data_IF_098124364018
#
_entry.id   IF_098124364018
#
_cell.length_a   1.000
_cell.length_b   1.000
_cell.length_c   1.000
_cell.angle_alpha   90.00
_cell.angle_beta   90.00
_cell.angle_gamma   90.00
#
_symmetry.space_group_name_H-M   'P 1'
#
loop_
_entity.id
_entity.type
_entity.pdbx_description
1 polymer ?
#
# COMPACT_ATOMS: atom_id res chain seq x y z
N UNK A 1 -8.18 15.86 22.31
CA UNK A 1 -7.34 15.89 20.94
C UNK A 1 -7.29 14.58 20.60
N UNK A 2 -7.87 14.35 19.45
CA UNK A 2 -8.29 13.38 18.53
C UNK A 2 -7.16 12.43 18.19
N UNK A 3 -7.11 11.29 18.53
CA UNK A 3 -5.98 10.08 18.30
C UNK A 3 -5.73 10.22 16.87
N UNK A 4 -4.69 10.39 15.87
CA UNK A 4 -4.44 9.90 14.64
C UNK A 4 -4.81 8.96 14.37
N UNK A 5 -5.75 8.82 13.14
CA UNK A 5 -6.05 7.72 12.55
C UNK A 5 -4.75 6.43 12.05
N UNK A 6 -3.76 6.86 11.96
CA UNK A 6 -2.46 6.16 11.50
C UNK A 6 -1.31 7.09 12.33
N UNK A 7 -0.28 6.52 12.56
CA UNK A 7 0.92 7.23 13.01
C UNK A 7 1.97 7.03 11.06
N UNK A 8 2.53 8.61 11.09
CA UNK A 8 3.46 8.29 9.71
C UNK A 8 4.76 7.25 10.20
N UNK A 9 5.28 6.39 9.58
CA UNK A 9 6.38 5.81 9.86
C UNK A 9 7.82 6.58 9.37
N UNK A 10 8.74 7.19 10.34
CA UNK A 10 9.84 8.24 9.93
C UNK A 10 10.86 7.20 8.67
N UNK A 11 10.68 5.91 8.71
CA UNK A 11 11.23 5.25 7.54
C UNK A 11 10.84 5.40 6.25
N UNK A 12 9.55 5.96 6.13
CA UNK A 12 9.46 5.89 4.56
C UNK A 12 10.11 7.04 3.57
N UNK A 13 10.56 7.72 4.56
CA UNK A 13 11.21 8.72 3.49
C UNK A 13 12.13 8.68 2.32
N UNK A 14 12.69 7.89 2.62
CA UNK A 14 13.72 7.44 1.62
C UNK A 14 13.41 6.78 0.44
N UNK A 15 12.32 6.08 0.71
CA UNK A 15 11.42 5.25 -0.46
C UNK A 15 11.23 6.45 -1.06
N UNK A 16 9.80 7.47 -0.59
CA UNK A 16 9.38 8.33 -1.40
C UNK A 16 10.52 9.69 -2.00
N UNK A 17 11.71 9.86 -1.22
CA UNK A 17 12.45 10.46 -1.79
C UNK A 17 13.00 9.76 -2.93
N UNK A 18 13.28 8.82 -3.26
CA UNK A 18 13.76 7.79 -4.43
C UNK A 18 12.96 7.82 -5.67
N UNK A 19 11.15 7.53 -4.61
CA UNK A 19 10.15 7.90 -5.86
C UNK A 19 10.04 9.21 -6.89
N UNK A 20 10.40 10.42 -5.50
CA UNK A 20 10.78 11.58 -6.66
C UNK A 20 11.05 11.86 -7.41
N UNK A 21 12.54 11.25 -7.25
CA UNK A 21 13.96 11.20 -7.84
C UNK A 21 13.82 10.72 -9.69
N UNK A 22 13.25 9.36 -8.87
CA UNK A 22 13.60 7.85 -10.16
C UNK A 22 11.85 7.91 -11.16
N UNK A 23 10.90 8.38 -10.31
CA UNK A 23 9.54 8.16 -10.78
C UNK A 23 9.06 9.26 -10.84
N UNK A 24 8.14 9.84 -10.25
CA UNK A 24 7.15 10.74 -10.29
C UNK A 24 6.49 11.84 -8.75
N UNK A 25 6.78 12.16 -9.39
CA UNK A 25 6.41 13.15 -7.92
C UNK A 25 4.82 13.17 -7.00
N UNK A 26 3.75 13.18 -7.68
CA UNK A 26 2.43 12.83 -7.00
C UNK A 26 2.17 11.30 -6.45
N UNK A 27 3.31 10.07 -7.44
CA UNK A 27 3.13 9.02 -7.06
C UNK A 27 3.88 8.93 -5.55
N UNK A 28 5.16 9.58 -5.37
CA UNK A 28 5.45 9.77 -3.95
C UNK A 28 4.25 9.90 -3.16
N UNK A 29 4.13 10.70 -3.42
CA UNK A 29 3.48 11.58 -2.61
C UNK A 29 1.90 10.65 -2.18
N UNK A 30 1.62 10.02 -3.06
CA UNK A 30 0.52 9.17 -2.64
C UNK A 30 1.57 7.56 -1.77
N UNK A 31 2.25 7.06 -2.13
CA UNK A 31 2.72 6.52 -1.47
C UNK A 31 3.07 7.43 0.45
N UNK A 32 3.23 8.57 0.47
CA UNK A 32 3.84 8.91 1.71
C UNK A 32 2.09 9.45 2.29
N UNK A 33 1.06 9.19 1.91
CA UNK A 33 0.19 9.35 2.54
C UNK A 33 -0.56 7.93 2.60
N UNK A 34 -0.11 6.99 2.05
CA UNK A 34 -1.22 5.81 2.44
C UNK A 34 -0.32 4.78 2.53
N UNK A 35 0.98 4.68 2.80
CA UNK A 35 1.75 3.60 3.18
C UNK A 35 2.92 3.91 4.58
N UNK A 36 2.47 2.86 5.12
CA UNK A 36 4.35 2.79 6.36
C UNK A 36 4.52 1.51 6.65
N UNK A 37 5.91 1.56 6.48
CA UNK A 37 6.67 0.08 6.30
C UNK A 37 7.31 0.36 8.18
N UNK A 38 7.06 -0.46 8.78
CA UNK A 38 7.91 -0.80 9.81
C UNK A 38 8.59 -1.72 10.00
N UNK A 39 9.68 -2.06 8.92
CA UNK A 39 10.68 -3.44 8.70
C UNK A 39 11.86 -2.93 9.62
N UNK A 40 12.83 -4.23 9.79
CA UNK A 40 14.22 -3.88 10.24
C UNK A 40 15.02 -3.26 8.88
N UNK A 41 16.60 -2.77 9.46
CA UNK A 41 17.09 -1.61 8.81
C UNK A 41 17.38 -2.61 7.18
N UNK A 42 17.61 -3.41 6.99
CA UNK A 42 18.32 -4.28 6.09
C UNK A 42 16.80 -4.65 4.88
N UNK A 43 15.72 -4.54 5.54
CA UNK A 43 14.41 -4.16 4.21
C UNK A 43 14.75 -2.80 3.74
N UNK A 44 14.84 -2.00 4.38
CA UNK A 44 15.01 -0.56 3.44
C UNK A 44 16.20 -0.76 2.66
N UNK A 45 17.36 -1.24 2.92
CA UNK A 45 18.48 -1.27 2.38
C UNK A 45 18.33 -2.08 0.65
N UNK A 46 17.87 -3.50 1.17
CA UNK A 46 16.60 -4.19 -0.19
C UNK A 46 15.70 -3.42 -0.75
N UNK A 47 15.21 -3.27 -0.44
CA UNK A 47 14.08 -1.75 -1.14
C UNK A 47 15.02 -0.91 -2.82
N UNK A 48 16.03 -0.43 -1.42
CA UNK A 48 16.74 0.60 -2.06
C UNK A 48 17.73 0.21 -3.52
N UNK A 49 17.54 -1.57 -3.48
CA UNK A 49 18.98 -2.21 -4.23
C UNK A 49 18.56 -2.10 -5.48
N UNK A 50 17.21 -2.28 -5.68
CA UNK A 50 16.68 -2.35 -7.18
C UNK A 50 17.53 -3.13 -8.08
N UNK A 51 17.82 -4.28 -7.59
CA UNK A 51 18.35 -5.85 -7.81
C UNK A 51 17.39 -7.01 -8.68
N UNK A 52 16.04 -6.53 -7.69
CA UNK A 52 15.12 -8.01 -8.39
C UNK A 52 13.94 -7.19 -8.51
N UNK A 53 12.60 -8.04 -9.07
CA UNK A 53 11.48 -7.34 -9.35
C UNK A 53 10.54 -6.63 -8.40
N UNK A 54 10.95 -7.17 -7.13
CA UNK A 54 10.24 -6.75 -5.99
C UNK A 54 10.92 -5.33 -5.09
N UNK A 55 11.08 -4.78 -5.84
CA UNK A 55 12.09 -3.77 -5.23
C UNK A 55 11.36 -2.03 -5.43
N UNK A 56 12.17 -1.11 -5.36
CA UNK A 56 11.16 0.38 -5.44
C UNK A 56 10.43 0.45 -6.09
N UNK A 57 10.52 -0.32 -7.47
CA UNK A 57 9.53 -0.46 -8.56
C UNK A 57 7.86 -1.02 -8.10
N UNK A 58 8.07 -1.57 -7.23
CA UNK A 58 7.08 -2.35 -5.85
C UNK A 58 6.19 -0.88 -5.79
N UNK A 59 6.41 -0.06 -5.06
CA UNK A 59 6.12 0.94 -4.84
C UNK A 59 5.97 1.67 -5.53
N UNK A 60 6.41 1.86 -6.85
CA UNK A 60 5.52 2.77 -8.03
C UNK A 60 4.65 2.14 -8.77
N UNK A 61 4.65 0.74 -8.82
CA UNK A 61 3.03 0.45 -9.00
C UNK A 61 1.90 0.03 -8.04
N UNK A 62 2.59 0.27 -6.78
CA UNK A 62 1.07 -0.24 -6.17
C UNK A 62 0.85 1.64 -5.64
N UNK A 63 1.81 3.08 -5.92
CA UNK A 63 1.14 4.20 -6.21
C UNK A 63 0.23 4.21 -7.16
N UNK A 64 0.08 3.69 -8.53
CA UNK A 64 -0.26 3.29 -9.48
C UNK A 64 -1.62 2.78 -9.51
N UNK A 65 -1.73 1.51 -8.47
CA UNK A 65 -2.88 0.68 -7.98
C UNK A 65 -3.72 1.88 -7.11
N UNK A 66 -2.99 2.26 -6.04
CA UNK A 66 -3.75 3.46 -5.32
C UNK A 66 -4.63 4.53 -5.70
N UNK A 67 -4.00 5.22 -6.56
CA UNK A 67 -4.48 6.53 -7.87
C UNK A 67 -5.28 6.17 -8.11
N UNK A 68 -5.31 5.17 -8.85
CA UNK A 68 -6.51 4.30 -9.62
C UNK A 68 -7.89 3.74 -8.38
N UNK A 69 -7.38 3.22 -7.32
CA UNK A 69 -8.45 3.26 -6.66
C UNK A 69 -9.14 4.46 -6.01
N UNK A 70 -8.24 5.59 -5.41
CA UNK A 70 -9.00 7.24 -5.27
C UNK A 70 -9.50 7.57 -6.38
N UNK A 71 -9.21 7.25 -7.67
CA UNK A 71 -9.62 7.82 -8.13
C UNK A 71 -11.16 7.66 -8.78
N UNK A 72 -11.21 6.17 -8.61
CA UNK A 72 -12.72 5.38 -8.65
C UNK A 72 -13.75 5.44 -7.87
N UNK A 73 -13.07 5.67 -6.54
CA UNK A 73 -13.91 5.47 -5.17
C UNK A 73 -13.72 6.68 -4.45
N UNK A 74 -13.04 7.72 -4.65
CA UNK A 74 -13.38 8.56 -4.23
C UNK A 74 -13.22 10.15 -5.24
N UNK A 75 -13.38 9.87 -6.70
CA UNK A 75 -13.34 10.76 -7.39
C UNK A 75 -12.35 11.53 -7.36
N UNK A 76 -11.13 11.32 -7.22
CA UNK A 76 -9.98 11.85 -7.49
C UNK A 76 -9.43 12.83 -9.11
N UNK A 77 -8.37 12.88 -9.18
CA UNK A 77 -7.95 12.89 -10.34
C UNK A 77 -6.34 12.76 -10.74
N UNK A 78 -5.90 11.46 -9.28
CA UNK A 78 -4.52 11.01 -8.77
C UNK A 78 -3.78 10.75 -10.18
N UNK A 79 -4.10 9.79 -10.75
CA UNK A 79 -3.52 9.19 -12.33
C UNK A 79 -3.31 10.28 -13.24
N UNK A 80 -4.17 11.11 -13.59
CA UNK A 80 -4.27 12.24 -14.10
C UNK A 80 -2.94 13.31 -14.05
N UNK A 81 -2.84 13.84 -12.75
CA UNK A 81 -1.47 14.06 -12.20
C UNK A 81 -0.48 13.78 -11.95
N UNK A 82 -0.52 12.46 -11.98
CA UNK A 82 0.40 11.75 -11.82
C UNK A 82 1.16 11.88 -13.46
N UNK A 83 0.63 11.79 -14.30
CA UNK A 83 1.22 11.62 -15.88
C UNK A 83 1.90 13.28 -16.02
N UNK A 84 1.44 14.12 -15.35
CA UNK A 84 2.09 15.37 -15.27
C UNK A 84 3.13 15.91 -14.56
N UNK A 85 3.46 15.04 -13.33
CA UNK A 85 4.52 15.46 -12.68
C UNK A 85 5.66 14.47 -12.61
N UNK A 86 6.12 14.09 -13.74
CA UNK A 86 7.31 12.95 -14.23
C UNK A 86 8.19 13.93 -13.15
N UNK A 87 9.82 12.98 -13.33
CA UNK A 87 10.79 13.86 -12.41
C UNK A 87 11.14 15.34 -12.50
N UNK A 88 11.08 16.02 -13.96
CA UNK A 88 11.34 17.62 -14.05
C UNK A 88 9.92 18.23 -13.53
N UNK A 89 8.60 18.24 -12.65
CA UNK A 89 7.78 18.88 -12.87
C UNK A 89 7.84 20.27 -12.09
N UNK A 90 7.00 21.26 -12.59
CA UNK A 90 7.03 22.47 -12.00
C UNK A 90 6.25 22.57 -10.57
N UNK A 91 6.30 23.87 -10.26
CA UNK A 91 5.76 23.96 -9.18
C UNK A 91 4.54 23.93 -9.02
N UNK A 92 3.93 24.53 -10.17
CA UNK A 92 2.24 24.80 -10.41
C UNK A 92 1.97 23.29 -10.66
N UNK A 93 2.50 22.61 -11.39
CA UNK A 93 1.70 21.39 -11.55
C UNK A 93 2.08 20.21 -9.95
N UNK A 94 2.78 20.38 -9.38
CA UNK A 94 2.99 20.04 -8.02
C UNK A 94 2.04 20.20 -6.76
N UNK A 95 1.67 22.00 -6.96
CA UNK A 95 0.94 22.47 -6.16
C UNK A 95 -1.07 22.23 -6.66
N UNK A 96 -1.44 21.76 -7.70
CA UNK A 96 -2.11 21.33 -8.32
C UNK A 96 -2.80 20.03 -7.75
N UNK A 97 -1.44 18.75 -8.19
CA UNK A 97 -1.99 17.73 -7.53
C UNK A 97 -1.78 17.50 -6.04
N UNK A 98 -1.16 18.13 -5.28
CA UNK A 98 -1.33 18.17 -3.75
C UNK A 98 -2.44 18.52 -3.67
N UNK A 99 -3.53 19.53 -4.14
CA UNK A 99 -4.71 19.33 -4.06
C UNK A 99 -5.42 18.20 -4.13
N UNK A 100 -5.37 17.47 -4.87
CA UNK A 100 -6.08 15.80 -5.50
C UNK A 100 -5.59 14.92 -4.19
N UNK A 101 -4.23 15.08 -3.75
CA UNK A 101 -3.19 14.44 -2.74
C UNK A 101 -3.80 14.69 -1.12
N UNK A 102 -4.45 15.64 -1.22
CA UNK A 102 -4.52 16.17 0.48
C UNK A 102 -6.32 15.53 0.36
N UNK A 103 -6.72 15.64 -0.85
CA UNK A 103 -8.56 14.71 -0.57
C UNK A 103 -8.19 13.20 0.02
N UNK A 104 -7.38 12.38 -0.11
CA UNK A 104 -6.85 10.44 0.23
C UNK A 104 -6.50 10.88 1.61
N UNK A 105 -5.90 12.20 1.93
CA UNK A 105 -6.10 11.86 3.79
C UNK A 105 -6.96 11.33 4.69
N UNK A 106 -6.03 10.14 5.24
CA UNK A 106 -6.91 9.30 6.24
C UNK A 106 -8.31 8.89 5.46
N UNK A 107 -8.46 8.82 4.13
CA UNK A 107 -9.11 7.83 3.70
C UNK A 107 -8.77 6.33 3.45
N UNK A 108 -8.00 5.97 3.40
CA UNK A 108 -7.04 4.09 3.24
C UNK A 108 -4.95 4.68 3.41
N UNK A 109 -4.95 3.63 4.40
CA UNK A 109 -4.04 3.05 5.03
C UNK A 109 -3.61 1.73 5.13
N UNK A 110 -2.05 1.73 4.77
CA UNK A 110 -1.79 0.41 4.55
C UNK A 110 -0.43 0.30 5.79
N UNK A 111 -0.37 -0.85 6.39
CA UNK A 111 0.41 -0.64 7.59
C UNK A 111 1.36 -2.21 7.33
N UNK A 112 2.51 -2.07 6.92
CA UNK A 112 3.34 -3.35 7.51
C UNK A 112 4.15 -3.15 8.42
N UNK A 113 4.02 -3.77 9.59
CA UNK A 113 4.61 -4.35 10.45
C UNK A 113 5.50 -6.08 11.19
N UNK A 114 7.05 -5.31 9.93
CA UNK A 114 7.68 -6.29 9.91
C UNK A 114 8.82 -6.38 10.96
N UNK A 115 9.13 -5.41 12.10
CA UNK A 115 9.99 -5.32 13.20
C UNK A 115 10.43 -6.63 14.01
N UNK A 116 9.43 -7.73 13.75
CA UNK A 116 9.84 -8.94 15.46
C UNK A 116 10.01 -9.87 14.22
N UNK A 117 10.37 -9.93 12.99
CA UNK A 117 10.43 -10.85 12.04
C UNK A 117 12.01 -11.48 11.50
N UNK A 118 12.95 -12.12 11.28
CA UNK A 118 14.65 -12.25 10.83
C UNK A 118 14.23 -11.61 9.28
N UNK A 119 14.32 -10.91 8.49
CA UNK A 119 14.89 -10.86 7.22
C UNK A 119 15.34 -12.00 6.24
N UNK A 120 14.65 -12.73 6.30
CA UNK A 120 15.00 -13.83 5.02
C UNK A 120 14.23 -13.81 3.52
N UNK A 121 15.30 -14.05 2.99
CA UNK A 121 14.12 -13.74 1.16
C UNK A 121 12.91 -14.16 1.30
N UNK A 122 12.27 -15.44 1.80
CA UNK A 122 11.25 -15.41 1.67
C UNK A 122 9.94 -14.91 2.52
N UNK A 123 10.61 -14.11 3.81
CA UNK A 123 9.94 -13.14 4.40
C UNK A 123 9.82 -11.64 3.74
N UNK A 124 11.17 -11.18 3.07
CA UNK A 124 10.54 -10.11 2.34
C UNK A 124 9.81 -10.41 1.17
N UNK A 125 9.80 -11.23 0.17
CA UNK A 125 9.10 -11.54 -0.85
C UNK A 125 7.34 -11.58 -0.26
N UNK A 126 7.50 -12.11 0.85
CA UNK A 126 5.95 -12.78 0.75
C UNK A 126 5.30 -11.03 1.42
N UNK A 127 6.29 -10.56 2.12
CA UNK A 127 5.94 -9.25 2.91
C UNK A 127 5.45 -8.08 1.67
N UNK A 128 6.70 -8.00 0.58
CA UNK A 128 6.42 -7.03 -0.84
C UNK A 128 4.98 -7.45 -1.28
N UNK A 129 4.59 -8.61 -1.37
CA UNK A 129 3.89 -9.68 -2.65
C UNK A 129 2.49 -9.17 -1.71
N UNK A 130 2.60 -9.79 -0.55
CA UNK A 130 1.32 -9.33 0.10
C UNK A 130 0.88 -7.90 0.17
N UNK A 131 1.73 -6.40 0.18
CA UNK A 131 1.53 -5.19 0.32
C UNK A 131 0.97 -5.13 -1.52
N UNK A 132 1.47 -5.54 -2.48
CA UNK A 132 0.80 -5.57 -3.62
C UNK A 132 -0.23 -5.94 -4.57
N UNK A 133 -0.34 -7.46 -3.47
CA UNK A 133 -1.56 -7.97 -3.97
C UNK A 133 -2.80 -7.10 -3.29
N UNK A 134 -2.49 -6.51 -1.88
CA UNK A 134 -3.42 -5.54 -1.65
C UNK A 134 -3.67 -4.14 -2.30
N UNK A 135 -2.84 -4.06 -2.90
CA UNK A 135 -3.03 -2.71 -4.09
C UNK A 135 -3.73 -3.13 -5.63
N UNK A 136 -3.72 -4.51 -5.91
CA UNK A 136 -4.14 -5.12 -6.62
C UNK A 136 -5.34 -5.18 -6.65
N UNK A 137 -5.61 -5.67 -4.97
CA UNK A 137 -7.15 -6.03 -4.63
C UNK A 137 -7.86 -4.49 -4.98
N UNK A 138 -7.36 -3.58 -4.89
CA UNK A 138 -7.96 -2.03 -4.58
C UNK A 138 -8.30 -1.66 -5.64
N UNK A 139 -7.53 -1.92 -6.76
CA UNK A 139 -7.34 -1.63 -8.18
C UNK A 139 -6.64 -2.60 -9.02
N UNK A 140 -7.97 -4.08 -9.72
CA UNK A 140 -7.03 -4.93 -10.37
C UNK A 140 -7.09 -4.65 -11.76
N UNK A 141 -6.11 -4.80 -12.29
CA UNK A 141 -6.31 -5.07 -13.36
C UNK A 141 -6.38 -5.99 -14.15
N UNK A 142 -6.83 -6.90 -13.38
CA UNK A 142 -6.49 -8.54 -13.41
C UNK A 142 -7.93 -9.00 -13.05
N UNK A 143 -8.93 -8.17 -12.83
CA UNK A 143 -10.38 -8.92 -12.50
C UNK A 143 -10.65 -8.91 -11.08
N UNK A 144 -9.41 -8.89 -10.04
CA UNK A 144 -10.29 -9.66 -9.11
C UNK A 144 -10.63 -8.33 -7.79
N UNK A 145 -11.22 -7.92 -7.46
CA UNK A 145 -11.80 -6.69 -6.10
C UNK A 145 -12.58 -5.58 -7.40
N UNK A 146 -11.74 -4.41 -6.96
CA UNK A 146 -12.59 -3.38 -7.42
C UNK A 146 -13.00 -3.00 -8.79
N UNK A 147 -12.42 -3.99 -9.80
CA UNK A 147 -13.18 -4.01 -11.21
C UNK A 147 -14.44 -5.12 -10.82
N UNK A 148 -14.62 -5.99 -10.12
CA UNK A 148 -15.68 -6.71 -9.71
C UNK A 148 -16.98 -6.19 -9.04
N UNK A 149 -16.90 -4.86 -9.15
CA UNK A 149 -17.86 -3.94 -8.35
C UNK A 149 -17.68 -3.44 -7.00
N UNK A 150 -17.11 -4.23 -6.42
CA UNK A 150 -16.39 -3.94 -4.59
C UNK A 150 -16.13 -2.92 -4.68
N UNK A 151 -17.05 -2.20 -3.41
CA UNK A 151 -16.57 -0.99 -2.55
C UNK A 151 -16.48 -1.00 -1.39
N UNK A 152 -16.27 -0.07 -0.92
CA UNK A 152 -15.76 -0.51 0.89
C UNK A 152 -16.82 -0.03 1.21
N UNK A 153 -17.09 -0.71 2.67
CA UNK A 153 -18.76 -0.57 3.28
C UNK A 153 -17.98 0.95 4.47
N UNK A 154 -16.80 1.52 4.50
CA UNK A 154 -16.41 2.18 5.59
C UNK A 154 -15.90 3.21 4.52
N UNK A 155 -16.07 4.70 4.48
CA UNK A 155 -15.08 5.78 4.05
C UNK A 155 -14.06 5.97 4.58
N UNK A 156 -13.58 5.20 5.10
CA UNK A 156 -12.27 5.33 6.07
C UNK A 156 -11.77 3.31 6.38
N UNK A 157 -10.78 3.19 5.28
CA UNK A 157 -9.99 1.85 5.68
C UNK A 157 -8.61 2.24 6.15
N UNK A 158 -8.28 1.37 7.50
CA UNK A 158 -6.72 0.86 7.88
C UNK A 158 -6.58 -0.33 7.16
N UNK A 159 -5.44 -1.03 6.97
CA UNK A 159 -5.19 -1.93 6.41
C UNK A 159 -3.78 -2.55 7.14
N UNK A 160 -3.81 -3.25 8.01
CA UNK A 160 -2.36 -3.46 9.37
C UNK A 160 -2.17 -5.13 8.81
N UNK A 161 -0.90 -5.15 8.34
CA UNK A 161 -0.02 -6.36 7.84
C UNK A 161 0.80 -6.73 9.11
N UNK A 162 0.76 -7.59 9.64
CA UNK A 162 1.70 -8.23 11.16
C UNK A 162 2.18 -9.45 10.07
N UNK A 163 3.86 -9.66 10.36
CA UNK A 163 4.31 -10.61 10.26
C UNK A 163 4.73 -11.17 11.31
N UNK A 164 4.71 -12.60 11.16
CA UNK A 164 4.44 -13.40 12.31
C UNK A 164 5.91 -14.62 12.19
N UNK A 165 6.67 -15.20 12.89
CA UNK A 165 7.83 -15.89 13.06
C UNK A 165 6.86 -17.18 13.70
N UNK A 166 6.03 -18.01 12.48
CA UNK A 166 5.80 -19.03 12.45
C UNK A 166 5.20 -19.49 11.10
N UNK A 167 4.95 -20.61 11.43
CA UNK A 167 4.02 -21.23 10.38
C UNK A 167 2.73 -21.45 10.43
N UNK A 168 1.69 -21.89 9.06
CA UNK A 168 0.39 -21.61 8.95
C UNK A 168 -0.32 -20.49 8.21
N UNK A 169 -1.26 -20.17 7.76
CA UNK A 169 -2.37 -19.56 6.68
C UNK A 169 -2.39 -18.29 7.03
N UNK A 170 -2.14 -17.01 6.64
CA UNK A 170 -2.92 -16.06 7.08
C UNK A 170 -4.10 -16.05 7.36
N UNK A 171 -4.50 -15.02 8.31
CA UNK A 171 -5.90 -14.46 8.57
C UNK A 171 -5.92 -13.32 9.07
N UNK A 172 -7.41 -13.08 7.86
CA UNK A 172 -7.47 -11.81 7.52
C UNK A 172 -8.77 -11.63 8.17
N UNK A 173 -9.23 -10.43 9.14
CA UNK A 173 -10.14 -9.76 10.36
C UNK A 173 -10.61 -8.63 9.86
N UNK A 174 -11.46 -8.26 9.73
CA UNK A 174 -12.06 -6.83 9.75
C UNK A 174 -12.67 -6.56 11.44
N UNK A 175 -12.74 -5.74 11.81
CA UNK A 175 -14.03 -5.07 12.85
C UNK A 175 -14.96 -5.02 12.74
N UNK A 176 -15.73 -4.34 13.70
CA UNK A 176 -17.40 -4.76 13.00
C UNK A 176 -17.96 -3.56 12.16
N UNK A 177 -17.12 -2.49 12.43
CA UNK A 177 -17.40 -1.37 11.36
C UNK A 177 -16.85 -1.40 10.03
N UNK A 178 -15.64 -2.49 9.36
CA UNK A 178 -14.95 -2.73 8.54
C UNK A 178 -14.50 -1.32 8.16
N UNK A 179 -13.89 -0.69 9.44
CA UNK A 179 -13.14 0.79 9.58
C UNK A 179 -11.20 0.07 9.54
N UNK A 180 -11.24 -1.06 9.92
CA UNK A 180 -10.00 -1.60 10.17
C UNK A 180 -9.70 -3.39 9.71
N UNK A 181 -8.51 -3.14 9.27
CA UNK A 181 -8.42 -4.98 8.78
C UNK A 181 -6.84 -5.05 9.01
N UNK A 182 -6.92 -6.73 10.00
CA UNK A 182 -5.79 -6.66 10.63
C UNK A 182 -5.60 -8.06 9.49
N UNK A 183 -4.21 -8.27 8.68
CA UNK A 183 -3.54 -9.58 8.14
C UNK A 183 -2.52 -9.63 8.86
N UNK A 184 -2.86 -10.94 9.75
CA UNK A 184 -1.55 -11.98 10.80
C UNK A 184 -0.79 -12.48 9.28
N UNK A 185 0.20 -12.32 9.05
CA UNK A 185 0.73 -13.06 8.18
C UNK A 185 2.02 -13.89 8.69
N UNK A 186 1.75 -15.30 8.60
CA UNK A 186 2.82 -16.29 8.71
C UNK A 186 3.99 -16.24 7.36
N UNK A 187 5.56 -15.89 7.90
CA UNK A 187 6.14 -15.83 7.38
C UNK A 187 7.26 -17.01 7.18
N UNK A 188 7.10 -18.30 7.72
CA UNK A 188 7.68 -19.62 7.86
C UNK A 188 6.46 -20.35 7.19
N UNK A 189 6.98 -20.62 5.80
CA UNK A 189 6.22 -21.52 4.82
C UNK A 189 5.63 -21.40 3.73
N UNK A 190 4.75 -21.56 2.79
CA UNK A 190 4.36 -21.67 1.70
C UNK A 190 4.15 -19.92 1.49
N UNK A 191 4.47 -19.83 0.26
CA UNK A 191 4.55 -18.25 -0.22
C UNK A 191 3.03 -17.49 -1.17
N UNK A 192 2.71 -19.05 -1.52
CA UNK A 192 1.36 -18.39 -2.24
C UNK A 192 -0.27 -18.25 -1.37
N UNK A 193 -0.20 -17.08 -0.69
CA UNK A 193 -1.14 -16.72 0.11
C UNK A 193 -2.39 -15.39 -0.41
N UNK A 194 -2.32 -15.50 -1.69
CA UNK A 194 -2.88 -14.30 -2.32
C UNK A 194 -4.24 -14.40 -2.15
N UNK A 195 -4.79 -15.79 -2.45
CA UNK A 195 -6.21 -16.14 -2.73
C UNK A 195 -6.89 -16.04 -1.09
N UNK A 196 -6.42 -16.38 0.08
CA UNK A 196 -6.97 -15.91 1.37
C UNK A 196 -6.83 -14.51 1.96
N UNK A 197 -5.99 -13.67 1.55
CA UNK A 197 -5.77 -12.54 1.64
C UNK A 197 -6.69 -12.02 1.20
N UNK A 198 -6.91 -12.09 -0.76
CA UNK A 198 -8.31 -11.75 -1.39
C UNK A 198 -9.45 -12.24 -0.95
N UNK A 199 -9.72 -13.27 -0.72
CA UNK A 199 -10.88 -13.46 -0.14
C UNK A 199 -11.24 -12.86 1.42
N UNK A 200 -10.41 -12.68 1.80
CA UNK A 200 -10.46 -11.64 3.33
C UNK A 200 -10.74 -10.22 3.16
N UNK A 201 -10.12 -9.74 2.21
CA UNK A 201 -10.38 -7.77 1.94
C UNK A 201 -11.82 -8.09 1.33
N UNK A 202 -12.16 -9.00 0.30
CA UNK A 202 -13.88 -8.81 -0.09
C UNK A 202 -14.41 -8.42 0.81
N UNK A 203 -14.14 -9.50 2.17
CA UNK A 203 -15.22 -9.09 3.22
C UNK A 203 -15.68 -7.25 3.61
N UNK A 204 -14.55 -6.23 3.77
CA UNK A 204 -14.84 -5.51 4.22
C UNK A 204 -15.58 -4.61 2.93
N UNK A 205 -16.45 -4.78 2.01
CA UNK A 205 -16.63 -3.86 1.29
C UNK A 205 -18.08 -5.04 0.30
N UNK A 206 -18.54 -4.06 -0.50
CA UNK A 206 -19.61 -4.57 -1.61
C UNK A 206 -19.50 -4.64 -2.36
N UNK A 207 -20.20 -5.69 -3.19
CA UNK A 207 -20.25 -5.74 -5.12
C UNK A 207 -21.68 -5.32 -5.47
#
# INVERSE_FOLDING_TARGET
MATPFYTKAQTTADIVQTLEQKYNWSRAKVIEESVTINGPSEMFTRIMSDKRSFDISTFSYLSSYLGKYFDKVYGTNILSSAEKTSVNTTAEQKAACAKEISKISGKLHITLNAQGVKLTDNSYELSMTTITTIGEFLNPERGVGVSSGWRPIANKIAITINTLNKSGQPIVKWNKDFTTCIIDLPIVGDTNYSSIILDGLKKGGKI
#
